data_IF_431743344543
#
_entry.id   IF_431743344543
#
_cell.length_a   1.000
_cell.length_b   1.000
_cell.length_c   1.000
_cell.angle_alpha   90.00
_cell.angle_beta   90.00
_cell.angle_gamma   90.00
#
_symmetry.space_group_name_H-M   'P 1'
#
loop_
_entity.id
_entity.type
_entity.pdbx_description
1 polymer ?
#
# COMPACT_ATOMS: atom_id res chain seq x y z
N UNK A 1 -0.36 9.67 -7.46
CA UNK A 1 1.35 9.81 -6.44
C UNK A 1 0.72 9.05 -4.63
N UNK A 2 1.92 8.03 -4.37
CA UNK A 2 1.58 7.36 -3.09
C UNK A 2 2.98 7.68 -2.27
N UNK A 3 2.65 8.18 -1.18
CA UNK A 3 4.18 8.40 -0.47
C UNK A 3 4.24 7.38 1.04
N UNK A 4 4.49 7.51 1.86
CA UNK A 4 4.94 6.68 3.15
C UNK A 4 3.19 7.60 4.04
N UNK A 5 3.11 6.87 4.73
CA UNK A 5 1.60 7.04 5.38
C UNK A 5 0.71 7.39 4.37
N UNK A 6 0.64 7.38 3.31
CA UNK A 6 -0.60 6.95 2.46
C UNK A 6 -1.46 5.85 2.55
N UNK A 7 -3.02 5.94 3.00
CA UNK A 7 -3.94 5.76 2.74
C UNK A 7 -4.28 4.63 1.30
N UNK A 8 -4.79 3.37 1.28
CA UNK A 8 -4.93 3.35 -0.16
C UNK A 8 -6.22 2.01 -0.12
N UNK A 9 -6.96 1.79 -0.67
CA UNK A 9 -8.06 0.67 -0.87
C UNK A 9 -7.52 -0.43 -1.76
N UNK A 10 -7.88 -1.44 -1.06
CA UNK A 10 -6.89 -2.82 -1.52
C UNK A 10 -8.03 -3.35 -3.14
N UNK A 11 -7.26 -3.98 -4.17
CA UNK A 11 -8.12 -4.12 -4.96
C UNK A 11 -7.98 -5.70 -5.68
N UNK A 12 -7.94 -6.40 -4.50
CA UNK A 12 -7.41 -7.69 -4.74
C UNK A 12 -8.68 -8.51 -3.82
N UNK A 13 -8.65 -9.79 -3.54
CA UNK A 13 -9.69 -10.66 -2.85
C UNK A 13 -9.16 -11.59 -1.84
N UNK A 14 -7.48 -11.13 -1.35
CA UNK A 14 -6.91 -11.28 -0.34
C UNK A 14 -7.62 -11.55 1.07
N UNK A 15 -8.56 -10.69 1.27
CA UNK A 15 -9.02 -10.31 2.42
C UNK A 15 -9.08 -8.57 2.97
N UNK A 16 -7.91 -8.37 2.85
CA UNK A 16 -7.33 -6.97 3.50
C UNK A 16 -8.45 -5.69 2.23
N UNK A 17 -8.89 -4.77 3.35
CA UNK A 17 -9.92 -3.43 2.41
C UNK A 17 -8.60 -2.36 2.47
N UNK A 18 -8.09 -1.88 3.36
CA UNK A 18 -7.55 -0.74 3.15
C UNK A 18 -5.86 -0.90 4.04
N UNK A 19 -4.89 -0.39 3.31
CA UNK A 19 -3.75 -0.12 3.47
C UNK A 19 -2.86 1.06 3.44
N UNK A 20 -2.14 0.96 4.93
CA UNK A 20 -1.16 2.38 4.79
C UNK A 20 0.31 1.72 4.14
N UNK A 21 0.84 3.15 3.12
CA UNK A 21 2.11 2.51 3.01
C UNK A 21 3.24 3.02 3.81
N UNK A 22 4.29 1.75 4.05
CA UNK A 22 5.42 2.32 5.13
C UNK A 22 6.52 2.83 4.37
N UNK A 23 6.78 1.62 3.12
CA UNK A 23 7.90 2.42 2.49
C UNK A 23 7.68 2.40 0.63
N UNK A 24 7.86 2.61 -0.06
CA UNK A 24 8.49 2.96 -1.41
C UNK A 24 9.83 2.21 -1.70
N UNK A 25 9.35 1.40 -2.47
CA UNK A 25 10.60 -0.13 -3.40
C UNK A 25 10.96 0.78 -4.72
N UNK A 26 12.29 0.16 -5.10
CA UNK A 26 13.10 1.02 -6.12
C UNK A 26 14.29 2.08 -6.23
N UNK A 27 14.93 1.95 -4.53
CA UNK A 27 16.16 2.82 -4.59
C UNK A 27 15.58 4.22 -3.52
N UNK A 28 15.93 5.11 -4.08
CA UNK A 28 16.12 6.67 -3.27
C UNK A 28 14.67 7.59 -3.89
N UNK A 29 13.70 6.31 -3.79
CA UNK A 29 12.40 6.99 -4.81
C UNK A 29 11.68 7.62 -3.65
N UNK A 30 10.66 8.88 -3.14
CA UNK A 30 9.98 9.44 -2.34
C UNK A 30 8.62 9.31 -2.79
N UNK A 31 8.53 8.96 -3.62
CA UNK A 31 6.78 8.26 -4.60
C UNK A 31 6.59 7.44 -5.12
N UNK A 32 5.28 6.78 -5.16
CA UNK A 32 5.31 5.54 -6.10
C UNK A 32 4.41 5.90 -7.41
N UNK A 33 4.17 5.35 -8.30
CA UNK A 33 3.40 5.30 -9.36
C UNK A 33 2.35 4.32 -9.47
N UNK A 34 1.41 4.51 -10.53
CA UNK A 34 1.54 2.97 -11.15
C UNK A 34 2.16 1.68 -11.85
N UNK A 35 1.91 0.88 -10.71
CA UNK A 35 3.61 -0.36 -11.25
C UNK A 35 4.57 -0.46 -10.24
N UNK A 36 4.72 0.40 -9.83
CA UNK A 36 6.22 0.78 -8.72
C UNK A 36 5.18 -0.21 -7.42
N UNK A 37 6.58 -0.91 -6.35
CA UNK A 37 6.13 -2.18 -5.74
C UNK A 37 6.44 -1.10 -4.50
N UNK A 38 5.23 -1.16 -3.53
CA UNK A 38 5.31 -0.70 -2.36
C UNK A 38 5.35 -1.96 -1.07
N UNK A 39 5.72 -1.27 0.09
CA UNK A 39 5.68 -2.12 1.54
C UNK A 39 4.63 -1.51 2.09
N UNK A 40 3.27 -2.33 2.59
CA UNK A 40 2.39 -1.68 3.30
C UNK A 40 1.85 -2.45 4.12
N UNK A 41 1.06 -1.70 5.44
CA UNK A 41 0.31 -2.33 6.77
C UNK A 41 -0.91 -2.38 6.37
N UNK A 42 -1.85 -3.58 6.52
CA UNK A 42 -3.19 -3.80 6.46
C UNK A 42 -3.61 -2.79 7.72
N UNK A 43 -4.17 -2.27 7.55
CA UNK A 43 -5.01 -1.12 8.64
C UNK A 43 -6.72 -1.85 8.40
N UNK A 44 -7.01 -2.65 7.72
CA UNK A 44 -9.06 -2.89 7.77
C UNK A 44 -8.84 -3.64 6.53
N UNK A 45 -9.52 -4.94 7.52
CA UNK A 45 -9.87 -6.62 6.22
C UNK A 45 -10.84 -6.96 7.10
N UNK A 46 -11.53 -8.18 6.15
CA UNK A 46 -12.52 -9.08 6.63
C UNK A 46 -11.96 -9.73 7.68
N UNK A 47 -13.42 -10.10 8.18
CA UNK A 47 -13.43 -10.79 9.62
C UNK A 47 -12.53 -12.15 9.51
N UNK A 48 -12.39 -12.80 10.03
CA UNK A 48 -11.41 -14.33 10.31
C UNK A 48 -12.78 -15.36 9.76
#
# INVERSE_FOLDING_TARGET
MIQVEAYLNVADNSGAKKLMCIRVLGGSKRYAGVGDLIVAVVKDALPP
#
